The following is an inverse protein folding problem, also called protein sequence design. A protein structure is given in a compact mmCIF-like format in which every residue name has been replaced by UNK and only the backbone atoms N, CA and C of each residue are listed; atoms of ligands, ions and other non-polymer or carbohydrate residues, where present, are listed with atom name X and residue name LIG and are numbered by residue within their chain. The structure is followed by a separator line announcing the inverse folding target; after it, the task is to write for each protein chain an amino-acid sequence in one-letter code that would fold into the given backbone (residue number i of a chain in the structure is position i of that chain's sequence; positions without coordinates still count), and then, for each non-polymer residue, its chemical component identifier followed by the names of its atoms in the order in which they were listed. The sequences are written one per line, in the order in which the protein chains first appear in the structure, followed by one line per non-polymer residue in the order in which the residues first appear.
data_IF_935144123476
#
_entry.id   IF_935144123476
#
_cell.length_a   1.000
_cell.length_b   1.000
_cell.length_c   1.000
_cell.angle_alpha   90.00
_cell.angle_beta   90.00
_cell.angle_gamma   90.00
#
_symmetry.space_group_name_H-M   'P 1'
#
loop_
_entity.id
_entity.type
_entity.pdbx_description
1 polymer ?
#
# COMPACT_ATOMS: atom_id res chain seq x y z
N UNK A 1 -0.48 -0.66 21.46
CA UNK A 1 -0.46 -1.97 20.99
C UNK A 1 0.00 -2.17 19.79
N UNK A 2 0.87 -2.67 18.98
CA UNK A 2 0.85 -3.02 17.71
C UNK A 2 -0.35 -3.43 16.88
N UNK A 3 -0.78 -2.93 16.10
CA UNK A 3 -1.68 -3.09 15.18
C UNK A 3 -1.56 -4.79 14.84
N UNK A 4 -2.64 -5.28 15.02
CA UNK A 4 -2.67 -6.60 14.39
C UNK A 4 -2.82 -6.78 12.73
N UNK A 5 -2.46 -7.02 12.13
CA UNK A 5 -2.28 -7.14 10.85
C UNK A 5 -3.80 -8.27 10.24
N UNK A 6 -4.11 -7.29 9.71
CA UNK A 6 -6.05 -7.97 8.80
C UNK A 6 -5.36 -9.01 7.47
N UNK A 7 -6.03 -10.20 7.64
CA UNK A 7 -5.83 -10.71 6.04
C UNK A 7 -6.16 -9.92 4.93
N UNK A 8 -6.70 -9.28 4.85
CA UNK A 8 -7.22 -8.29 3.89
C UNK A 8 -5.33 -7.23 3.08
N UNK A 9 -5.13 -6.65 4.33
CA UNK A 9 -4.14 -5.87 4.79
C UNK A 9 -2.67 -7.09 4.09
N UNK A 10 -2.21 -7.61 4.84
CA UNK A 10 -1.70 -9.20 4.16
C UNK A 10 -1.94 -9.11 2.93
N UNK A 11 -2.92 -9.55 2.26
CA UNK A 11 -2.96 -9.87 0.60
C UNK A 11 -2.88 -8.90 0.11
N UNK A 12 -3.33 -7.34 0.59
CA UNK A 12 -3.17 -6.25 -0.21
C UNK A 12 -1.27 -6.33 -0.60
N UNK A 13 -0.66 -6.37 0.52
CA UNK A 13 0.95 -6.27 0.71
C UNK A 13 1.22 -7.40 -0.22
N UNK A 14 0.83 -8.75 -0.35
CA UNK A 14 1.64 -9.61 -0.93
C UNK A 14 1.32 -9.29 -2.20
N UNK A 15 -0.09 -8.69 -2.82
CA UNK A 15 -0.28 -8.33 -4.22
C UNK A 15 0.48 -7.53 -5.16
N UNK A 16 1.10 -6.16 -3.94
CA UNK A 16 1.31 -4.98 -4.22
C UNK A 16 2.88 -5.84 -4.26
N UNK A 17 3.45 -6.53 -3.72
CA UNK A 17 5.27 -7.07 -3.86
C UNK A 17 5.28 -7.35 -4.92
N UNK A 18 4.53 -8.49 -5.45
CA UNK A 18 3.81 -9.63 -6.74
C UNK A 18 4.28 -8.42 -7.88
N UNK A 19 3.14 -7.71 -7.87
CA UNK A 19 2.77 -6.75 -8.60
C UNK A 19 4.17 -6.06 -9.71
N UNK A 20 4.15 -5.48 -8.15
CA UNK A 20 6.09 -4.53 -8.51
C UNK A 20 7.10 -5.57 -8.29
N UNK A 21 7.46 -6.89 -8.65
CA UNK A 21 8.57 -7.28 -9.17
C UNK A 21 8.40 -7.97 -9.76
N UNK A 22 7.47 -7.27 -10.87
CA UNK A 22 7.27 -7.97 -12.55
C UNK A 22 8.39 -7.16 -13.28
N UNK A 23 9.25 -7.76 -13.88
CA UNK A 23 10.21 -7.36 -14.67
C UNK A 23 9.54 -6.57 -15.96
N UNK A 24 9.77 -5.05 -15.34
CA UNK A 24 9.35 -3.88 -16.49
C UNK A 24 10.46 -2.98 -16.50
N UNK A 25 11.39 -2.76 -17.92
CA UNK A 25 12.07 -1.90 -17.92
C UNK A 25 12.05 -0.40 -17.13
N UNK A 26 13.58 -0.46 -15.89
CA UNK A 26 13.39 0.69 -15.06
C UNK A 26 12.48 1.90 -15.55
N UNK A 27 11.76 2.43 -14.51
CA UNK A 27 10.90 4.01 -14.88
C UNK A 27 12.36 4.98 -15.00
N UNK A 28 12.35 5.54 -16.24
CA UNK A 28 12.96 6.52 -16.91
C UNK A 28 12.34 7.77 -15.97
N UNK A 29 11.44 8.26 -15.70
CA UNK A 29 11.36 9.42 -14.66
C UNK A 29 10.11 8.94 -13.32
N UNK A 30 10.07 10.27 -12.87
CA UNK A 30 8.98 10.55 -11.73
C UNK A 30 7.46 9.35 -11.83
N UNK A 31 6.91 9.96 -12.93
CA UNK A 31 5.82 9.90 -13.64
C UNK A 31 5.83 8.49 -14.08
N UNK A 32 6.43 8.02 -14.43
CA UNK A 32 6.43 6.38 -14.82
C UNK A 32 6.25 5.62 -13.68
N UNK A 33 7.28 6.17 -12.68
CA UNK A 33 6.88 5.43 -11.31
C UNK A 33 5.81 5.63 -10.76
N UNK A 34 4.76 6.88 -10.80
CA UNK A 34 3.85 6.30 -10.20
C UNK A 34 2.71 5.93 -11.11
N UNK A 35 2.40 5.80 -12.42
CA UNK A 35 1.94 4.96 -12.98
C UNK A 35 2.06 3.70 -12.84
N UNK A 36 3.17 3.23 -12.99
CA UNK A 36 3.56 1.86 -12.28
C UNK A 36 2.91 1.35 -10.77
N UNK A 37 3.08 2.39 -10.12
CA UNK A 37 2.85 2.22 -8.25
C UNK A 37 1.52 1.80 -8.63
N UNK A 38 0.19 3.51 -9.52
CA UNK A 38 -1.30 3.18 -9.79
C UNK A 38 -1.34 2.04 -10.22
N UNK A 39 -0.80 1.47 -11.12
CA UNK A 39 -0.90 0.12 -11.70
C UNK A 39 -1.09 -1.15 -11.05
N UNK A 40 0.33 -1.50 -9.77
CA UNK A 40 0.12 -2.15 -8.87
C UNK A 40 -0.80 -2.63 -7.96
N UNK A 41 -1.15 -1.26 -7.67
CA UNK A 41 -2.29 -1.20 -6.83
C UNK A 41 -3.91 -1.56 -7.65
N UNK A 42 -3.96 -0.71 -8.44
CA UNK A 42 -5.07 -1.74 -9.30
C UNK A 42 -5.01 -3.14 -9.62
N UNK A 43 -4.00 -3.58 -9.75
CA UNK A 43 -3.73 -5.03 -9.76
C UNK A 43 -4.15 -6.02 -8.49
N UNK A 44 -3.16 -5.35 -7.56
CA UNK A 44 -3.75 -6.26 -6.19
C UNK A 44 -4.81 -6.05 -5.61
N UNK A 45 -5.44 -4.61 -5.94
CA UNK A 45 -6.92 -4.49 -5.33
C UNK A 45 -7.70 -5.42 -5.82
N UNK A 46 -7.05 -6.27 -7.54
CA UNK A 46 -8.63 -6.73 -8.20
C UNK A 46 -9.64 -7.98 -8.21
N UNK A 47 -8.30 -9.07 -6.77
CA UNK A 47 -9.26 -9.93 -6.46
C UNK A 47 -10.25 -9.73 -5.02
N UNK A 48 -10.10 -8.35 -4.84
CA UNK A 48 -10.99 -8.14 -3.60
C UNK A 48 -12.70 -7.64 -3.70
N UNK A 49 -13.34 -8.38 -3.30
CA UNK A 49 -14.96 -7.92 -3.16
C UNK A 49 -15.09 -6.44 -2.50
N UNK A 50 -16.26 -5.96 -2.58
CA UNK A 50 -16.82 -4.70 -1.81
C UNK A 50 -16.63 -4.64 -0.11
N UNK A 51 -16.84 -5.96 0.12
CA UNK A 51 -16.46 -6.32 2.19
C UNK A 51 -15.24 -6.28 2.14
N UNK A 52 -14.59 -6.52 1.27
CA UNK A 52 -13.07 -7.16 1.46
C UNK A 52 -12.44 -5.66 1.50
N UNK A 53 -12.85 -4.65 0.29
CA UNK A 53 -12.71 -3.13 0.44
C UNK A 53 -12.26 -2.54 1.35
N UNK A 54 -13.80 -2.35 1.71
CA UNK A 54 -13.88 -1.52 3.04
C UNK A 54 -13.35 -2.29 4.46
N UNK A 55 -12.95 -3.11 4.79
CA UNK A 55 -12.32 -3.57 5.37
C UNK A 55 -10.99 -3.35 5.22
N UNK A 56 -10.15 -3.33 4.42
CA UNK A 56 -8.81 -2.85 3.86
C UNK A 56 -8.96 -1.30 3.77
N UNK A 57 -9.54 -0.82 3.69
CA UNK A 57 -9.68 0.95 3.81
C UNK A 57 -10.04 1.38 5.05
N UNK A 58 -10.97 0.77 5.91
CA UNK A 58 -10.88 0.96 7.25
C UNK A 58 -9.82 0.95 8.26
N UNK A 59 -9.01 -0.22 8.22
CA UNK A 59 -7.70 -0.63 8.39
C UNK A 59 -6.39 -0.04 8.19
N UNK A 60 -6.78 0.38 7.04
CA UNK A 60 -5.47 1.67 6.04
C UNK A 60 -5.84 3.39 6.81
N UNK A 61 -6.90 3.43 6.94
CA UNK A 61 -7.36 4.66 7.47
C UNK A 61 -6.89 4.65 8.94
N UNK A 62 -7.37 3.40 9.73
CA UNK A 62 -6.67 3.70 11.36
C UNK A 62 -5.10 3.95 11.41
N UNK A 63 -4.33 3.17 10.56
CA UNK A 63 -3.27 2.85 10.83
C UNK A 63 -2.63 4.25 10.38
N UNK A 64 -3.04 4.89 9.28
CA UNK A 64 -2.42 6.27 8.44
C UNK A 64 -2.90 6.82 9.79
N UNK A 65 -4.20 7.16 11.02
CA UNK A 65 -4.63 7.84 11.89
C UNK A 65 -3.71 7.91 13.08
N UNK A 66 -2.69 7.05 13.35
CA UNK A 66 -1.62 6.70 14.19
C UNK A 66 -1.16 7.70 14.51
N UNK A 67 -0.14 7.95 15.99
CA UNK A 67 0.58 8.85 16.26
C UNK A 67 2.19 8.61 15.33
N UNK A 68 1.97 7.43 14.75
CA UNK A 68 3.62 7.59 14.17
C UNK A 68 2.94 6.32 12.32
N UNK A 69 2.30 6.78 11.46
CA UNK A 69 1.73 6.07 10.78
C UNK A 69 3.13 5.29 9.84
N UNK A 70 4.06 6.17 9.54
CA UNK A 70 5.40 5.63 8.95
C UNK A 70 5.64 4.47 9.76
N UNK A 71 6.39 4.35 10.77
CA UNK A 71 7.05 3.35 11.51
C UNK A 71 5.51 2.13 11.47
N UNK A 72 4.56 2.18 11.89
CA UNK A 72 3.36 0.89 11.99
C UNK A 72 3.15 0.56 10.60
N UNK A 73 3.43 0.96 9.50
CA UNK A 73 3.48 0.69 8.23
C UNK A 73 4.44 0.00 7.90
N UNK A 74 5.63 0.40 8.09
CA UNK A 74 7.06 -0.46 7.86
C UNK A 74 6.82 -1.68 8.78
N UNK A 75 6.76 -1.63 9.96
CA UNK A 75 6.35 -2.86 10.90
C UNK A 75 5.34 -3.89 10.14
N UNK A 76 4.74 -3.43 9.60
CA UNK A 76 3.28 -4.56 8.91
C UNK A 76 4.14 -4.95 7.59
N UNK A 77 4.65 -4.01 6.71
CA UNK A 77 5.28 -4.22 5.93
C UNK A 77 6.47 -5.54 5.97
N UNK A 78 7.30 -5.24 6.94
CA UNK A 78 8.63 -5.83 6.89
C UNK A 78 7.98 -7.33 7.80
N UNK A 79 7.26 -7.34 8.62
CA UNK A 79 6.16 -8.32 8.96
C UNK A 79 6.31 -9.63 7.89
N UNK A 80 6.17 -9.15 6.54
CA UNK A 80 5.34 -9.81 5.48
C UNK A 80 6.52 -10.51 4.92
N UNK A 81 8.05 -10.26 5.40
CA UNK A 81 9.14 -11.17 4.70
C UNK A 81 9.22 -10.17 2.95
N UNK A 82 8.93 -8.94 2.96
CA UNK A 82 9.00 -8.81 0.91
C UNK A 82 10.12 -8.90 0.46
N UNK A 83 9.73 -9.18 -0.81
CA UNK A 83 11.13 -9.81 -1.49
C UNK A 83 11.72 -8.40 -2.10
N UNK A 84 11.13 -7.30 -2.32
CA UNK A 84 11.61 -6.17 -2.56
C UNK A 84 11.65 -4.92 -1.12
N UNK A 85 12.29 -4.26 -0.53
CA UNK A 85 12.34 -2.86 0.21
C UNK A 85 12.29 -2.12 -0.62
N UNK A 86 11.29 -1.61 -1.08
CA UNK A 86 10.47 -0.70 -2.05
C UNK A 86 11.14 0.47 -1.09
N UNK A 87 11.38 0.74 -0.18
CA UNK A 87 11.27 2.23 0.71
C UNK A 87 12.56 2.51 0.97
N UNK A 88 13.50 3.58 -0.11
CA UNK A 88 14.52 3.96 0.93
C UNK A 88 14.70 4.62 2.25
N UNK A 89 15.75 4.26 2.88
CA UNK A 89 15.49 4.26 4.18
C UNK A 89 14.92 5.91 4.80
N UNK A 90 13.93 5.60 5.83
CA UNK A 90 13.48 6.83 6.07
C UNK A 90 14.27 7.98 6.19
N UNK A 91 14.45 9.25 5.52
CA UNK A 91 15.30 9.99 6.30
C UNK A 91 14.02 10.83 7.40
N UNK A 92 14.94 11.11 8.46
CA UNK A 92 14.23 11.55 10.09
C UNK A 92 13.49 12.85 10.28
N UNK A 93 12.65 12.93 8.49
CA UNK A 93 11.66 14.14 9.16
C UNK A 93 10.15 13.96 8.15
N UNK A 94 10.47 12.77 8.17
CA UNK A 94 9.30 12.35 7.34
C UNK A 94 7.66 12.27 7.84
N UNK A 95 6.94 13.12 7.78
CA UNK A 95 5.23 13.03 8.34
C UNK A 95 4.86 12.46 7.14
N UNK A 96 5.62 12.43 5.78
CA UNK A 96 5.30 11.68 4.32
C UNK A 96 5.83 10.65 4.00
N UNK A 97 6.47 9.86 4.24
CA UNK A 97 7.57 8.51 4.08
C UNK A 97 6.49 8.26 3.39
N UNK A 98 7.74 7.19 2.54
CA UNK A 98 7.33 6.64 1.24
C UNK A 98 5.86 5.31 1.73
N UNK A 99 6.13 4.66 2.72
CA UNK A 99 5.55 4.00 2.89
C UNK A 99 4.11 4.71 3.43
N UNK A 100 3.96 6.10 4.09
CA UNK A 100 2.55 6.57 4.02
C UNK A 100 2.21 7.09 3.07
N UNK A 101 2.60 7.83 2.11
CA UNK A 101 2.31 7.92 0.32
C UNK A 101 1.81 6.60 -0.65
N UNK A 102 2.65 5.89 -0.56
CA UNK A 102 1.65 4.48 -1.03
C UNK A 102 0.45 4.16 -0.60
N UNK A 103 0.07 4.03 0.49
CA UNK A 103 -0.88 3.48 1.62
C UNK A 103 -1.94 4.54 1.37
N UNK A 104 -1.87 5.56 1.49
CA UNK A 104 -2.71 6.95 1.04
C UNK A 104 -3.51 6.63 -0.68
N UNK A 105 -2.41 5.91 -1.46
CA UNK A 105 -2.51 5.46 -2.56
C UNK A 105 -3.53 5.06 -2.44
N UNK A 106 -3.25 3.51 -2.16
CA UNK A 106 -4.10 2.38 -2.12
C UNK A 106 -5.43 3.05 -1.36
N UNK A 107 -5.88 3.68 -0.09
CA UNK A 107 -6.98 4.24 0.25
C UNK A 107 -7.88 5.06 -0.56
N UNK A 108 -6.74 5.81 -1.64
CA UNK A 108 -7.65 6.55 -2.53
C UNK A 108 -8.14 5.63 -3.38
N UNK A 109 -7.40 4.84 -4.36
CA UNK A 109 -7.81 3.87 -5.31
C UNK A 109 -8.78 2.97 -4.72
N UNK A 110 -8.87 2.61 -3.56
CA UNK A 110 -10.24 1.75 -2.85
C UNK A 110 -11.73 2.35 -3.03
N UNK A 111 -11.40 3.63 -2.23
CA UNK A 111 -12.93 4.87 -2.39
C UNK A 111 -12.65 4.83 -4.19
N UNK A 112 -12.28 5.04 -4.82
CA UNK A 112 -12.82 5.48 -6.69
C UNK A 112 -12.89 4.10 -6.56
N UNK A 113 -12.71 3.06 -6.35
CA UNK A 113 -13.34 1.52 -6.66
C UNK A 113 -14.27 1.14 -6.43
N UNK A 114 -15.42 1.69 -4.74
CA UNK A 114 -16.01 1.02 -4.09
C UNK A 114 -16.76 2.26 -4.73
N UNK A 115 -16.82 3.59 -4.84
CA UNK A 115 -17.72 4.76 -5.61
C UNK A 115 -17.69 4.44 -7.15
N UNK A 116 -17.21 3.64 -7.80
CA UNK A 116 -17.56 3.64 -9.08
C UNK A 116 -18.44 2.04 -9.76
N UNK A 117 -18.79 1.33 -7.97
CA UNK A 117 -19.02 -0.08 -8.09
C UNK A 117 -21.04 0.30 -8.08
N UNK A 118 -21.22 1.46 -7.46
CA UNK A 118 -22.36 2.27 -7.60
C UNK A 118 -22.80 2.41 -9.03
#
# INVERSE_FOLDING_TARGET
MPAQMSDEFEGLCVGLDTALCRPHARAATIEDSRKRLDSAIHEALSGFDAASLVSLRDFISDVLASDDPAKQLEELWMNLKPTKVFFGGSNADESNSAYVYIFKQVRRAIEEKLTSAE
#
